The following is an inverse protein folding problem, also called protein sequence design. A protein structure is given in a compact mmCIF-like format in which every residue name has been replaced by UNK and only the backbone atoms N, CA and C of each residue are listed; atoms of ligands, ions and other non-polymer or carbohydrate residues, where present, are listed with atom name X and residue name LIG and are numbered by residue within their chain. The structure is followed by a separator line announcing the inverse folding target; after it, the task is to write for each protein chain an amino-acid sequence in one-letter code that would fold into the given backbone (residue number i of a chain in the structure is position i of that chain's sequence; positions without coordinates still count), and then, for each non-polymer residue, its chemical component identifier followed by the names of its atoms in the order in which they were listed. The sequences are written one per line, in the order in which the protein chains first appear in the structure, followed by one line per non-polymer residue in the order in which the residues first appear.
data_IF_306137113939
#
_entry.id   IF_306137113939
#
_cell.length_a   1.000
_cell.length_b   1.000
_cell.length_c   1.000
_cell.angle_alpha   90.00
_cell.angle_beta   90.00
_cell.angle_gamma   90.00
#
_symmetry.space_group_name_H-M   'P 1'
#
loop_
_entity.id
_entity.type
_entity.pdbx_description
1 polymer ?
#
# COMPACT_ATOMS: atom_id res chain seq x y z
N UNK A 1 8.99 5.08 -7.17
CA UNK A 1 8.39 4.17 -7.83
C UNK A 1 9.89 2.84 -7.89
N UNK A 2 9.59 1.89 -7.52
CA UNK A 2 10.67 0.56 -7.49
C UNK A 2 11.57 0.28 -8.81
N UNK A 3 12.65 0.63 -9.51
CA UNK A 3 12.76 0.16 -10.88
C UNK A 3 12.74 -1.19 -11.42
N UNK A 4 12.10 -1.34 -12.52
CA UNK A 4 11.78 -2.81 -13.06
C UNK A 4 12.42 -3.80 -12.67
N UNK A 5 13.68 -3.39 -12.70
CA UNK A 5 15.16 -4.39 -12.15
C UNK A 5 15.05 -5.20 -10.82
N UNK A 6 14.65 -4.11 -9.62
CA UNK A 6 14.74 -4.15 -8.24
C UNK A 6 13.54 -5.00 -8.08
N UNK A 7 12.46 -4.79 -8.87
CA UNK A 7 10.91 -5.50 -8.42
C UNK A 7 10.86 -7.07 -8.04
N UNK A 8 10.37 -7.74 -7.24
CA UNK A 8 10.11 -9.20 -6.29
C UNK A 8 11.30 -9.42 -5.72
N UNK A 9 11.82 -8.48 -5.20
CA UNK A 9 13.07 -8.01 -3.84
C UNK A 9 13.15 -7.64 -3.06
N UNK A 10 11.40 -7.48 -2.51
CA UNK A 10 10.96 -7.39 -1.26
C UNK A 10 11.19 -5.57 -0.78
N UNK A 11 12.01 -4.90 -1.55
CA UNK A 11 11.94 -3.42 -1.72
C UNK A 11 10.73 -2.91 -1.42
N UNK A 12 9.64 -2.75 -2.26
CA UNK A 12 8.47 -2.53 -1.85
C UNK A 12 7.75 -2.88 -1.16
N UNK A 13 8.14 -3.61 -0.20
CA UNK A 13 7.23 -3.81 1.38
C UNK A 13 8.28 -3.73 2.15
N UNK A 14 9.36 -3.42 1.96
CA UNK A 14 10.55 -2.71 2.92
C UNK A 14 10.13 -1.32 3.33
N UNK A 15 9.83 -0.66 2.29
CA UNK A 15 9.42 1.14 1.52
C UNK A 15 8.33 0.96 2.23
N UNK A 16 6.90 0.56 2.27
CA UNK A 16 5.75 0.59 2.88
C UNK A 16 5.90 -0.11 4.28
N UNK A 17 6.41 -0.91 4.59
CA UNK A 17 6.67 -0.61 6.17
C UNK A 17 7.38 0.25 7.17
N UNK A 18 8.03 0.91 6.72
CA UNK A 18 9.01 1.98 6.91
C UNK A 18 7.91 2.87 7.07
N UNK A 19 7.40 3.41 5.86
CA UNK A 19 6.52 4.50 5.50
C UNK A 19 5.19 4.32 6.58
N UNK A 20 4.86 3.09 6.92
CA UNK A 20 3.66 2.54 7.82
C UNK A 20 4.40 2.80 9.99
N UNK A 21 5.61 2.47 9.56
CA UNK A 21 6.25 3.13 11.21
C UNK A 21 6.28 4.53 11.41
N UNK A 22 6.56 5.25 10.41
CA UNK A 22 6.96 6.49 10.36
C UNK A 22 5.66 7.15 10.35
N UNK A 23 4.24 6.78 9.84
CA UNK A 23 2.89 7.43 9.61
C UNK A 23 2.23 7.57 11.11
N UNK A 24 2.02 8.76 11.57
CA UNK A 24 1.20 9.04 12.98
C UNK A 24 -0.34 8.67 12.57
N UNK A 25 -0.89 8.67 11.59
CA UNK A 25 -2.27 8.53 10.85
C UNK A 25 -2.12 7.36 9.73
N UNK A 26 -3.37 7.01 9.64
CA UNK A 26 -4.26 5.93 8.72
C UNK A 26 -3.35 6.48 7.45
N UNK A 27 -2.82 5.64 6.69
CA UNK A 27 -2.21 5.22 5.39
C UNK A 27 -3.14 5.10 4.28
N UNK A 28 -3.08 6.01 3.22
CA UNK A 28 -3.68 5.77 2.19
C UNK A 28 -2.98 6.42 1.15
N UNK A 29 -4.30 6.14 -0.17
CA UNK A 29 -3.04 5.97 -1.21
C UNK A 29 -4.39 6.03 -2.81
N UNK A 30 -3.49 6.78 -3.98
CA UNK A 30 -4.08 6.63 -4.98
C UNK A 30 -3.50 5.82 -5.88
N UNK A 31 -3.73 5.17 -6.59
CA UNK A 31 -2.98 4.25 -7.85
C UNK A 31 -4.13 4.00 -9.01
N UNK A 32 -3.35 4.48 -10.32
CA UNK A 32 -4.32 4.15 -11.62
C UNK A 32 -4.85 3.10 -11.84
N UNK A 33 -6.17 3.03 -12.54
CA UNK A 33 -6.45 1.72 -12.11
C UNK A 33 -6.45 0.47 -13.25
N UNK A 34 -5.82 0.95 -14.05
CA UNK A 34 -5.04 -0.48 -14.71
C UNK A 34 -3.81 -0.77 -14.40
N UNK A 35 -3.31 -0.64 -13.11
CA UNK A 35 -1.89 -0.43 -12.72
C UNK A 35 -2.20 -1.80 -11.65
N UNK A 36 -2.82 -2.94 -12.83
CA UNK A 36 -2.94 -4.30 -11.95
C UNK A 36 -1.89 -4.97 -10.78
N UNK A 37 -0.33 -4.47 -11.44
CA UNK A 37 0.64 -4.64 -10.06
C UNK A 37 0.48 -4.01 -9.00
N UNK A 38 0.17 -2.56 -8.83
CA UNK A 38 0.30 -2.15 -8.21
C UNK A 38 -0.81 -2.26 -6.97
N UNK A 39 -1.79 -2.51 -7.97
CA UNK A 39 -2.97 -2.93 -7.27
C UNK A 39 -2.63 -4.31 -6.39
N UNK A 40 -2.52 -5.30 -7.00
CA UNK A 40 -2.35 -6.21 -6.34
C UNK A 40 -1.20 -6.65 -5.01
N UNK A 41 -0.24 -5.77 -5.28
CA UNK A 41 0.98 -5.32 -4.34
C UNK A 41 0.74 -4.91 -3.26
N UNK A 42 -0.59 -3.53 -2.77
CA UNK A 42 -1.11 -3.12 -1.99
C UNK A 42 -2.14 -3.95 -1.32
N UNK A 43 -3.14 -4.71 -2.43
CA UNK A 43 -4.01 -5.68 -1.97
C UNK A 43 -3.21 -6.75 -0.94
N UNK A 44 -2.47 -7.19 -1.07
CA UNK A 44 -0.71 -8.22 -0.20
C UNK A 44 -0.54 -7.64 0.77
N UNK A 45 -0.51 -6.24 1.28
CA UNK A 45 -0.55 -5.78 2.16
C UNK A 45 -1.46 -5.14 3.05
N UNK A 46 -2.72 -5.26 2.88
CA UNK A 46 -3.53 -5.56 3.48
C UNK A 46 -4.85 -3.78 3.21
N UNK A 47 -4.21 -3.49 2.02
CA UNK A 47 -4.64 -1.93 1.68
C UNK A 47 -6.56 -2.67 1.14
N UNK A 48 -7.61 -1.69 1.01
CA UNK A 48 -8.21 -2.36 0.14
C UNK A 48 -8.70 -1.03 -0.62
N UNK A 49 -9.30 -1.20 -1.64
CA UNK A 49 -10.12 -0.43 -2.18
C UNK A 49 -11.33 0.35 -1.82
N UNK A 50 -11.33 1.16 -1.52
CA UNK A 50 -12.52 2.36 -0.69
C UNK A 50 -13.17 3.11 -1.66
N UNK A 51 -12.40 3.78 -2.73
CA UNK A 51 -13.03 4.61 -3.82
C UNK A 51 -12.31 4.63 -5.16
N UNK A 52 -13.02 5.62 -6.00
CA UNK A 52 -12.40 5.74 -7.16
C UNK A 52 -12.89 7.17 -7.46
N UNK A 53 -11.98 7.77 -8.54
CA UNK A 53 -11.63 9.34 -8.91
C UNK A 53 -11.45 8.86 -10.40
N UNK A 54 -12.61 8.86 -11.55
CA UNK A 54 -12.86 9.19 -13.13
C UNK A 54 -12.06 10.21 -13.47
N UNK A 55 -11.43 9.42 -14.12
CA UNK A 55 -10.32 10.41 -15.50
C UNK A 55 -9.45 11.58 -14.83
N UNK A 56 -9.00 10.60 -13.41
CA UNK A 56 -7.88 11.54 -12.63
C UNK A 56 -6.47 12.12 -13.43
N UNK A 57 -6.54 10.65 -14.05
CA UNK A 57 -4.99 10.50 -14.90
C UNK A 57 -5.20 10.85 -16.42
N UNK A 58 -6.67 11.91 -16.83
CA UNK A 58 -7.23 12.21 -18.28
C UNK A 58 -7.66 10.95 -18.63
N UNK A 59 -6.74 9.60 -18.65
CA UNK A 59 -6.78 8.66 -19.91
C UNK A 59 -7.33 7.34 -18.74
N UNK A 60 -6.85 7.65 -17.70
CA UNK A 60 -8.02 6.85 -16.72
C UNK A 60 -8.11 7.03 -15.35
N UNK A 61 -8.80 6.04 -14.64
CA UNK A 61 -9.18 6.50 -13.29
C UNK A 61 -7.96 6.23 -12.44
N UNK A 62 -8.35 6.99 -11.31
CA UNK A 62 -7.29 6.56 -10.06
C UNK A 62 -8.17 5.70 -9.04
N UNK A 63 -8.18 4.41 -8.48
CA UNK A 63 -8.10 4.08 -7.17
C UNK A 63 -7.67 4.27 -6.09
N UNK A 64 -8.97 4.86 -5.03
CA UNK A 64 -8.42 5.31 -3.61
C UNK A 64 -8.35 3.79 -2.82
N UNK A 65 -7.17 3.29 -2.20
CA UNK A 65 -6.72 2.46 -1.32
C UNK A 65 -6.55 2.79 0.05
N UNK A 66 -7.04 2.15 0.81
CA UNK A 66 -6.80 2.27 2.13
C UNK A 66 -6.44 1.52 3.05
N UNK A 67 -5.45 1.34 3.94
CA UNK A 67 -5.22 0.29 5.20
C UNK A 67 -6.19 0.50 6.38
N UNK A 68 -6.90 -0.47 6.77
CA UNK A 68 -7.86 -0.36 7.77
C UNK A 68 -7.44 -0.53 9.25
N UNK A 69 -7.79 -0.11 10.38
CA UNK A 69 -7.55 0.16 11.10
C UNK A 69 -7.34 -1.31 12.16
N UNK A 70 -7.81 -2.67 12.02
CA UNK A 70 -7.90 -4.06 12.43
C UNK A 70 -6.35 -4.18 11.60
N UNK A 71 -6.34 -4.21 10.21
CA UNK A 71 -5.13 -4.04 9.80
C UNK A 71 -3.33 -3.56 10.08
N UNK A 72 -3.97 -2.05 10.45
CA UNK A 72 -3.19 -1.33 11.29
C UNK A 72 -2.75 -1.87 12.40
N UNK A 73 -3.65 -2.09 13.12
CA UNK A 73 -3.36 -2.71 14.99
C UNK A 73 -2.66 -3.80 14.69
N UNK A 74 -2.94 -4.86 14.02
CA UNK A 74 -1.98 -6.13 13.23
C UNK A 74 -0.54 -6.37 12.82
N UNK A 75 -0.37 -5.06 12.13
CA UNK A 75 1.13 -4.98 11.84
C UNK A 75 2.09 -4.62 13.40
N UNK A 76 1.15 -3.41 13.88
CA UNK A 76 1.72 -3.17 14.97
C UNK A 76 2.08 -3.71 16.39
N UNK A 77 1.04 -4.94 16.23
CA UNK A 77 1.34 -6.38 17.21
C UNK A 77 2.59 -6.89 16.67
N UNK A 78 2.49 -7.46 15.24
CA UNK A 78 3.40 -8.43 14.86
C UNK A 78 4.85 -7.66 14.70
N UNK A 79 5.12 -6.20 15.14
CA UNK A 79 6.06 -5.91 15.22
C UNK A 79 7.13 -5.88 16.89
N UNK A 80 6.10 -6.07 17.80
CA UNK A 80 6.94 -5.97 19.22
C UNK A 80 6.96 -7.80 19.27
N UNK A 81 6.32 -8.99 18.26
CA UNK A 81 6.63 -10.11 18.63
C UNK A 81 8.71 -10.55 17.60
N UNK A 82 9.00 -9.55 16.71
CA UNK A 82 10.25 -9.86 16.82
C UNK A 82 11.65 -9.30 17.02
N UNK A 83 11.26 -8.65 18.58
CA UNK A 83 12.58 -8.25 19.14
C UNK A 83 12.40 -8.99 20.61
N UNK A 84 12.58 -10.25 20.21
CA UNK A 84 12.89 -11.26 21.27
C UNK A 84 13.77 -12.12 20.51
#
# INVERSE_FOLDING_TARGET
AVKTTYRGKGFGKMLFMYALKCAKKRLWLEVRSKNSAAIKFYKKLGMKITGKIPNYYMSDDALIMVLGQKEWDQISTDENCNIL
#
